data_IF_151193325364
#
_entry.id   IF_151193325364
#
_cell.length_a   1.000
_cell.length_b   1.000
_cell.length_c   1.000
_cell.angle_alpha   90.00
_cell.angle_beta   90.00
_cell.angle_gamma   90.00
#
_symmetry.space_group_name_H-M   'P 1'
#
loop_
_entity.id
_entity.type
_entity.pdbx_description
1 polymer ?
#
# COMPACT_ATOMS: atom_id res chain seq x y z
N UNK A 1 53.82 15.18 -12.06
CA UNK A 1 53.08 15.22 -10.55
C UNK A 1 51.50 14.77 -11.84
N UNK A 2 51.55 13.38 -11.82
CA UNK A 2 50.87 12.50 -11.01
C UNK A 2 49.68 12.94 -10.30
N UNK A 3 48.85 12.14 -11.07
CA UNK A 3 46.77 11.83 -10.52
C UNK A 3 46.13 11.22 -11.42
N UNK A 4 46.60 10.15 -11.57
CA UNK A 4 45.70 8.96 -11.88
C UNK A 4 44.59 8.79 -10.55
N UNK A 5 43.33 8.81 -11.37
CA UNK A 5 42.24 8.00 -10.51
C UNK A 5 41.67 6.94 -11.03
N UNK A 6 42.41 5.57 -10.86
CA UNK A 6 41.46 4.38 -11.53
C UNK A 6 40.59 4.54 -10.46
N UNK A 7 39.42 3.60 -10.64
CA UNK A 7 38.27 2.69 -10.47
C UNK A 7 37.90 1.81 -10.95
N UNK A 8 38.31 0.33 -11.08
CA UNK A 8 37.82 -0.96 -12.12
C UNK A 8 37.02 -2.09 -10.72
N UNK A 9 36.58 -3.00 -11.49
CA UNK A 9 34.98 -3.32 -11.93
C UNK A 9 34.37 -4.59 -10.79
N UNK A 10 33.09 -4.71 -11.06
CA UNK A 10 32.21 -6.09 -10.97
C UNK A 10 31.56 -6.71 -11.75
N UNK A 11 30.82 -7.27 -12.58
CA UNK A 11 30.01 -7.56 -13.85
C UNK A 11 28.80 -8.26 -13.13
N UNK A 12 27.91 -7.90 -13.39
CA UNK A 12 27.08 -9.13 -14.15
C UNK A 12 26.29 -8.21 -15.49
N UNK A 13 26.32 -9.50 -16.92
CA UNK A 13 25.98 -10.32 -17.53
C UNK A 13 24.84 -9.68 -18.49
N UNK A 14 24.38 -8.95 -19.09
CA UNK A 14 23.19 -9.30 -20.02
C UNK A 14 23.37 -8.59 -21.71
N UNK A 15 23.55 -9.69 -22.46
CA UNK A 15 23.78 -8.95 -24.03
C UNK A 15 23.17 -8.20 -24.83
N UNK A 16 23.72 -7.48 -25.67
CA UNK A 16 23.26 -6.83 -26.43
C UNK A 16 22.84 -7.39 -27.45
N UNK A 17 21.24 -7.55 -27.94
CA UNK A 17 21.00 -8.43 -29.62
C UNK A 17 21.29 -7.43 -30.68
N UNK A 18 21.89 -7.58 -31.87
CA UNK A 18 22.00 -6.79 -32.73
C UNK A 18 20.86 -5.91 -33.52
N UNK A 19 20.75 -4.74 -33.10
CA UNK A 19 19.61 -3.63 -33.77
C UNK A 19 20.65 -3.52 -35.05
N UNK A 20 19.43 -3.87 -36.07
CA UNK A 20 20.15 -3.31 -37.42
C UNK A 20 20.39 -2.03 -38.08
N UNK A 21 21.06 -1.78 -38.55
CA UNK A 21 21.16 -0.80 -39.37
C UNK A 21 20.08 -0.04 -40.14
N UNK A 22 19.90 1.16 -39.43
CA UNK A 22 18.64 1.85 -39.88
C UNK A 22 18.66 3.21 -39.45
N UNK A 23 20.08 3.98 -40.46
CA UNK A 23 19.66 5.52 -40.81
C UNK A 23 19.24 6.37 -40.31
N UNK A 24 20.35 7.47 -40.29
CA UNK A 24 19.99 8.77 -40.52
C UNK A 24 19.00 9.88 -39.90
N UNK A 25 18.82 9.50 -38.65
CA UNK A 25 18.07 10.61 -38.04
C UNK A 25 18.44 11.15 -36.77
N UNK A 26 20.24 10.59 -36.60
CA UNK A 26 21.22 10.94 -35.51
C UNK A 26 21.46 12.25 -35.36
N UNK A 27 21.96 13.14 -36.81
CA UNK A 27 22.73 14.27 -36.92
C UNK A 27 21.90 15.30 -36.72
N UNK A 28 20.81 15.58 -36.55
CA UNK A 28 19.83 16.94 -36.23
C UNK A 28 19.72 17.03 -34.90
N UNK A 29 20.28 15.50 -33.95
CA UNK A 29 19.51 15.55 -32.64
C UNK A 29 21.19 16.04 -31.55
N UNK A 30 22.32 16.06 -32.47
CA UNK A 30 23.54 16.49 -31.21
C UNK A 30 23.45 18.09 -31.29
N UNK A 31 23.14 19.19 -32.62
CA UNK A 31 22.95 20.51 -32.99
C UNK A 31 22.25 21.24 -32.16
N UNK A 32 20.85 20.60 -31.65
CA UNK A 32 19.74 20.57 -30.69
C UNK A 32 20.44 20.30 -29.15
N UNK A 33 20.61 19.50 -29.17
CA UNK A 33 20.99 19.07 -27.51
C UNK A 33 22.35 20.02 -27.14
N UNK A 34 23.19 20.81 -27.92
CA UNK A 34 24.26 22.00 -27.60
C UNK A 34 23.39 22.77 -27.36
N UNK A 35 22.54 23.69 -27.37
CA UNK A 35 21.85 24.45 -27.67
C UNK A 35 20.59 25.07 -26.44
N UNK A 36 20.36 23.91 -25.70
CA UNK A 36 19.33 23.37 -24.93
C UNK A 36 20.03 23.15 -23.17
N UNK A 37 21.03 23.57 -23.08
CA UNK A 37 21.82 23.50 -21.51
C UNK A 37 22.57 24.56 -21.48
N UNK A 38 21.76 25.58 -21.44
CA UNK A 38 22.20 27.39 -20.75
C UNK A 38 21.09 28.02 -20.01
N UNK A 39 21.55 27.30 -18.68
CA UNK A 39 20.83 27.63 -17.30
C UNK A 39 22.19 28.44 -16.36
N UNK A 40 21.94 29.90 -16.53
CA UNK A 40 22.70 30.24 -15.44
C UNK A 40 21.33 31.62 -14.99
N UNK A 41 21.27 30.64 -13.72
CA UNK A 41 21.09 31.70 -12.44
C UNK A 41 19.52 32.22 -12.64
N UNK A 42 18.62 31.13 -12.26
CA UNK A 42 17.11 31.89 -11.77
C UNK A 42 16.54 32.53 -12.52
N UNK A 43 16.74 33.43 -13.60
CA UNK A 43 15.78 34.47 -14.45
C UNK A 43 15.12 33.55 -15.43
N UNK A 44 13.77 33.26 -15.55
CA UNK A 44 13.46 33.19 -17.20
C UNK A 44 14.00 34.18 -18.02
N UNK A 45 14.42 34.14 -18.83
CA UNK A 45 14.56 35.17 -19.62
C UNK A 45 13.87 34.56 -20.84
N UNK A 46 12.89 35.62 -21.67
CA UNK A 46 12.06 35.38 -22.28
C UNK A 46 13.12 35.25 -23.89
N UNK A 47 12.30 34.08 -24.61
CA UNK A 47 13.51 34.07 -25.82
C UNK A 47 13.44 35.51 -27.11
N UNK A 48 13.62 36.72 -26.38
CA UNK A 48 14.40 37.32 -27.27
C UNK A 48 15.67 36.88 -28.71
N UNK A 49 14.67 36.72 -29.60
CA UNK A 49 15.65 36.45 -30.96
C UNK A 49 16.15 38.28 -31.41
N UNK A 50 17.16 38.10 -31.26
CA UNK A 50 17.73 39.84 -31.66
C UNK A 50 18.03 39.35 -33.68
N UNK A 51 17.11 40.78 -33.71
CA UNK A 51 16.83 40.78 -35.40
C UNK A 51 17.41 41.48 -36.00
N UNK A 52 18.54 42.70 -35.25
CA UNK A 52 19.54 43.54 -35.55
C UNK A 52 20.22 43.15 -36.86
N UNK A 53 19.83 43.62 -38.01
CA UNK A 53 20.89 43.55 -39.16
C UNK A 53 20.20 42.18 -40.34
N UNK A 54 19.08 41.63 -39.75
CA UNK A 54 18.60 40.75 -40.48
C UNK A 54 17.64 41.09 -41.89
N UNK A 55 17.67 40.89 -43.07
CA UNK A 55 17.14 41.46 -43.82
C UNK A 55 15.64 41.65 -43.91
N UNK A 56 15.07 42.57 -44.27
CA UNK A 56 13.46 42.39 -43.55
C UNK A 56 12.59 41.10 -44.25
N UNK A 57 13.05 40.34 -45.75
CA UNK A 57 12.35 39.42 -46.13
C UNK A 57 12.76 38.29 -45.25
N UNK A 58 14.35 38.45 -44.50
CA UNK A 58 14.47 36.82 -43.61
C UNK A 58 13.85 37.23 -42.30
N UNK A 59 13.99 38.55 -41.73
CA UNK A 59 12.85 38.27 -40.58
C UNK A 59 11.51 38.12 -40.53
N UNK A 60 10.81 38.17 -41.57
CA UNK A 60 9.40 37.71 -41.46
C UNK A 60 9.58 36.74 -41.39
N UNK A 61 10.63 35.50 -42.11
CA UNK A 61 10.49 34.09 -42.25
C UNK A 61 10.80 33.32 -41.42
N UNK A 62 11.91 33.78 -39.94
CA UNK A 62 12.02 33.70 -38.76
C UNK A 62 10.60 33.67 -38.01
N UNK A 63 10.27 35.15 -38.23
CA UNK A 63 8.70 34.85 -37.32
C UNK A 63 7.87 34.22 -38.02
N UNK A 64 7.56 33.40 -38.76
CA UNK A 64 7.13 32.85 -39.33
C UNK A 64 6.79 31.42 -38.99
N UNK A 65 8.25 31.04 -39.18
CA UNK A 65 8.69 30.02 -38.38
C UNK A 65 8.11 29.45 -37.34
N UNK A 66 8.55 30.86 -36.41
CA UNK A 66 8.48 30.58 -34.78
C UNK A 66 7.02 30.42 -34.52
N UNK A 67 6.35 31.16 -35.41
CA UNK A 67 4.91 31.27 -35.13
C UNK A 67 4.51 29.75 -35.37
N UNK A 68 4.74 29.04 -36.68
CA UNK A 68 4.20 28.39 -36.73
C UNK A 68 4.71 26.81 -35.92
N UNK A 69 5.91 26.79 -35.50
CA UNK A 69 6.60 26.09 -33.98
C UNK A 69 5.57 26.27 -33.04
N UNK A 70 4.85 27.62 -32.66
CA UNK A 70 4.64 27.48 -31.09
C UNK A 70 3.28 27.30 -31.28
N UNK A 71 2.27 27.05 -32.84
CA UNK A 71 0.83 26.51 -33.20
C UNK A 71 1.17 25.45 -32.68
N UNK A 72 2.16 24.47 -33.43
CA UNK A 72 2.47 23.01 -33.48
C UNK A 72 2.52 22.33 -31.97
N UNK A 73 3.35 23.40 -31.47
CA UNK A 73 3.39 23.11 -30.03
C UNK A 73 1.88 23.08 -29.09
N UNK A 74 0.84 23.97 -28.99
CA UNK A 74 0.04 24.22 -28.26
C UNK A 74 -0.72 23.34 -28.92
N UNK A 75 -0.87 22.73 -30.53
CA UNK A 75 -2.03 21.82 -30.70
C UNK A 75 -1.66 20.42 -30.47
N UNK A 76 0.03 20.36 -30.63
CA UNK A 76 0.33 18.70 -30.28
C UNK A 76 -0.13 18.64 -28.07
N UNK A 77 -0.09 19.80 -28.05
CA UNK A 77 -0.29 19.86 -26.14
C UNK A 77 -1.95 19.62 -25.96
N UNK A 78 -2.80 19.50 -27.00
CA UNK A 78 -4.41 19.80 -26.99
C UNK A 78 -4.49 18.29 -27.62
N UNK A 79 -3.18 17.83 -28.52
CA UNK A 79 -3.89 16.36 -29.09
C UNK A 79 -3.60 15.55 -28.23
N UNK A 80 -2.42 15.67 -27.01
CA UNK A 80 -2.23 14.90 -26.13
C UNK A 80 -2.59 14.91 -25.08
N UNK A 81 -3.66 15.90 -24.88
CA UNK A 81 -4.37 16.27 -23.21
C UNK A 81 -4.80 15.04 -22.64
N UNK A 82 -5.53 14.06 -23.93
CA UNK A 82 -6.22 13.01 -23.41
C UNK A 82 -5.37 12.34 -22.32
N UNK A 83 -4.00 11.67 -23.27
CA UNK A 83 -3.14 10.60 -22.37
C UNK A 83 -2.49 11.44 -20.94
N UNK A 84 -2.27 13.03 -21.04
CA UNK A 84 -1.86 13.62 -20.41
C UNK A 84 -2.79 13.49 -18.94
N UNK A 85 -4.11 13.41 -19.17
CA UNK A 85 -5.11 13.52 -18.01
C UNK A 85 -4.99 12.29 -17.83
N UNK A 86 -4.94 10.79 -18.52
CA UNK A 86 -4.94 9.35 -18.37
C UNK A 86 -3.70 9.22 -17.38
N UNK A 87 -2.45 9.61 -17.45
CA UNK A 87 -1.38 9.48 -16.94
C UNK A 87 -1.10 10.06 -15.53
N UNK A 88 -1.79 11.56 -15.77
CA UNK A 88 -2.35 11.78 -14.16
C UNK A 88 -3.48 11.38 -13.15
N UNK A 89 -4.27 10.87 -13.79
CA UNK A 89 -5.67 10.54 -12.85
C UNK A 89 -5.18 9.02 -12.21
N UNK A 90 -4.06 8.15 -13.25
CA UNK A 90 -3.56 6.77 -12.77
C UNK A 90 -2.93 7.41 -11.86
N UNK A 91 -1.67 7.99 -11.61
CA UNK A 91 -0.80 8.42 -10.93
C UNK A 91 -1.27 8.90 -9.57
N UNK A 92 -2.39 9.58 -9.80
CA UNK A 92 -2.96 10.30 -8.64
C UNK A 92 -3.93 9.26 -7.66
N UNK A 93 -5.07 8.18 -8.71
CA UNK A 93 -5.35 7.11 -7.96
C UNK A 93 -4.55 6.15 -7.56
N UNK A 94 -3.37 5.66 -8.20
CA UNK A 94 -2.54 4.62 -7.53
C UNK A 94 -1.86 4.81 -6.56
N UNK A 95 -1.42 6.39 -6.30
CA UNK A 95 -0.67 6.92 -4.76
C UNK A 95 -1.64 7.31 -3.87
N UNK A 96 -2.93 7.90 -4.01
CA UNK A 96 -4.43 7.68 -3.22
C UNK A 96 -4.44 6.37 -2.55
N UNK A 97 -4.78 5.28 -3.50
CA UNK A 97 -5.38 4.10 -3.44
C UNK A 97 -4.16 3.09 -2.60
N UNK A 98 -3.07 3.13 -2.77
CA UNK A 98 -1.85 3.74 -1.82
C UNK A 98 -2.13 3.46 -0.53
N UNK A 99 -2.26 4.96 0.31
CA UNK A 99 -2.13 5.39 0.90
C UNK A 99 -3.93 5.33 1.97
N UNK A 100 -4.28 5.38 0.87
CA UNK A 100 -6.01 4.91 1.90
C UNK A 100 -6.24 3.76 2.07
N UNK A 101 -5.73 2.44 0.96
CA UNK A 101 -5.59 1.26 1.50
C UNK A 101 -4.69 1.09 2.49
N UNK A 102 -3.86 1.32 2.79
CA UNK A 102 -2.59 1.21 4.19
C UNK A 102 -3.28 1.70 5.16
N UNK A 103 -4.43 2.78 5.55
CA UNK A 103 -4.98 3.45 6.36
C UNK A 103 -6.29 2.03 6.80
N UNK A 104 -7.19 2.11 6.30
CA UNK A 104 -7.53 0.94 6.17
C UNK A 104 -7.47 -0.13 6.45
N UNK A 105 -6.63 -0.78 5.99
CA UNK A 105 -6.16 -2.33 6.51
C UNK A 105 -5.60 -2.01 7.58
N UNK A 106 -4.70 -1.37 7.82
CA UNK A 106 -4.36 -0.81 9.52
C UNK A 106 -5.84 -0.78 10.36
N UNK A 107 -6.92 0.16 10.19
CA UNK A 107 -8.00 0.64 10.96
C UNK A 107 -8.73 -0.62 10.80
N UNK A 108 -9.11 -1.66 9.83
CA UNK A 108 -9.45 -2.85 9.63
C UNK A 108 -8.94 -4.12 10.78
N UNK A 109 -7.27 -4.11 10.77
CA UNK A 109 -6.59 -5.05 10.84
C UNK A 109 -6.68 -5.09 12.37
N UNK A 110 -6.85 -3.65 13.15
CA UNK A 110 -6.39 -3.39 14.52
C UNK A 110 -8.38 -3.68 15.44
N UNK A 111 -9.20 -3.61 14.22
CA UNK A 111 -10.84 -4.46 14.64
C UNK A 111 -11.17 -5.74 15.46
N UNK A 112 -10.82 -6.03 14.24
CA UNK A 112 -11.20 -7.11 14.00
C UNK A 112 -9.92 -8.04 15.17
N UNK A 113 -8.72 -7.70 15.06
CA UNK A 113 -7.96 -8.10 16.25
C UNK A 113 -8.12 -7.52 17.22
N UNK A 114 -8.58 -6.77 18.05
CA UNK A 114 -8.89 -6.30 18.64
C UNK A 114 -10.37 -7.16 19.40
N UNK A 115 -11.72 -7.07 18.76
CA UNK A 115 -12.81 -8.06 18.46
C UNK A 115 -12.35 -9.88 19.04
N UNK A 116 -11.62 -10.10 18.29
CA UNK A 116 -11.40 -11.71 18.42
C UNK A 116 -10.79 -11.94 19.65
N UNK A 117 -10.00 -10.68 19.94
CA UNK A 117 -8.17 -11.00 20.54
C UNK A 117 -9.31 -10.91 22.55
N UNK A 118 -10.29 -10.22 22.33
CA UNK A 118 -10.98 -9.63 23.10
C UNK A 118 -12.07 -10.93 23.80
N UNK A 119 -12.82 -11.76 22.86
CA UNK A 119 -13.28 -13.09 22.92
C UNK A 119 -12.58 -14.25 23.38
N UNK A 120 -11.30 -14.04 22.96
CA UNK A 120 -10.34 -15.18 23.45
C UNK A 120 -9.55 -15.00 25.07
N UNK A 121 -9.84 -13.98 25.35
CA UNK A 121 -9.34 -13.38 26.43
C UNK A 121 -10.40 -13.53 27.70
N UNK A 122 -11.56 -13.54 27.14
CA UNK A 122 -12.78 -13.46 28.16
C UNK A 122 -12.75 -15.27 28.53
N UNK A 123 -12.87 -15.91 27.46
CA UNK A 123 -12.55 -17.34 27.25
C UNK A 123 -11.48 -18.04 28.50
N UNK A 124 -10.37 -17.44 28.11
CA UNK A 124 -9.49 -17.72 29.42
C UNK A 124 -9.47 -17.61 30.55
N UNK A 125 -9.96 -16.21 30.75
CA UNK A 125 -10.65 -15.70 32.49
C UNK A 125 -11.69 -16.43 32.66
N UNK A 126 -12.62 -17.21 32.34
CA UNK A 126 -13.19 -17.89 32.46
C UNK A 126 -12.83 -19.45 32.29
N UNK A 127 -12.05 -19.89 31.54
CA UNK A 127 -11.53 -20.92 32.26
C UNK A 127 -10.79 -20.87 33.27
N UNK A 128 -9.78 -20.12 33.46
CA UNK A 128 -8.79 -19.96 34.68
C UNK A 128 -9.96 -19.84 36.16
N UNK A 129 -10.96 -19.04 36.02
CA UNK A 129 -12.11 -19.06 37.29
C UNK A 129 -12.53 -20.34 37.26
N UNK A 130 -12.85 -21.37 36.92
CA UNK A 130 -13.44 -22.24 36.61
C UNK A 130 -12.70 -23.38 37.22
N UNK A 131 -11.12 -23.52 36.40
CA UNK A 131 -10.30 -24.42 36.90
C UNK A 131 -9.52 -24.09 38.80
N UNK A 132 -9.65 -22.92 38.89
CA UNK A 132 -9.55 -22.39 39.92
C UNK A 132 -10.73 -22.73 41.41
N UNK A 133 -12.69 -22.94 41.03
CA UNK A 133 -13.28 -23.66 41.58
C UNK A 133 -13.37 -24.91 41.89
N UNK A 134 -12.80 -25.74 40.41
CA UNK A 134 -12.57 -27.28 40.13
C UNK A 134 -11.69 -27.56 41.29
N UNK A 135 -10.46 -26.76 41.49
CA UNK A 135 -9.35 -27.06 42.31
C UNK A 135 -9.76 -27.24 43.57
N UNK A 136 -10.56 -26.01 44.41
CA UNK A 136 -11.30 -26.01 45.31
C UNK A 136 -12.32 -27.05 45.70
N UNK A 137 -13.46 -27.37 44.92
CA UNK A 137 -14.33 -28.12 44.89
C UNK A 137 -14.42 -29.25 43.77
N UNK A 138 -13.35 -30.55 43.98
CA UNK A 138 -13.51 -31.17 42.33
C UNK A 138 -14.81 -31.77 42.40
N UNK A 139 -16.11 -32.13 43.51
CA UNK A 139 -16.95 -32.61 43.45
C UNK A 139 -18.16 -31.85 43.09
N UNK A 140 -17.90 -30.99 43.21
CA UNK A 140 -19.20 -29.69 42.75
C UNK A 140 -19.53 -29.96 41.66
N UNK A 141 -18.54 -30.12 40.47
CA UNK A 141 -19.00 -30.22 38.93
C UNK A 141 -18.97 -31.63 38.70
N UNK A 142 -20.10 -31.89 37.44
CA UNK A 142 -19.77 -33.17 36.82
C UNK A 142 -18.38 -33.27 35.88
N UNK A 143 -17.79 -34.21 36.00
CA UNK A 143 -16.90 -34.78 35.12
C UNK A 143 -16.83 -34.44 34.01
N UNK A 144 -18.05 -34.39 33.17
CA UNK A 144 -18.54 -33.59 31.22
C UNK A 144 -18.20 -32.37 31.73
N UNK A 145 -18.08 -31.65 32.73
CA UNK A 145 -18.00 -30.19 32.78
C UNK A 145 -16.37 -29.96 32.90
N UNK A 146 -16.19 -30.76 33.55
CA UNK A 146 -14.36 -30.41 33.69
C UNK A 146 -13.68 -30.89 32.86
N UNK A 147 -14.20 -32.09 31.75
CA UNK A 147 -13.91 -32.20 30.76
C UNK A 147 -13.72 -31.19 29.55
N UNK A 148 -14.94 -30.66 29.41
CA UNK A 148 -15.29 -29.49 28.61
C UNK A 148 -14.54 -28.46 29.05
N UNK A 149 -14.02 -27.35 30.27
CA UNK A 149 -12.85 -26.58 30.75
C UNK A 149 -11.67 -27.01 30.09
N UNK A 150 -11.20 -28.09 30.26
CA UNK A 150 -10.29 -28.72 29.62
C UNK A 150 -9.90 -28.74 28.16
N UNK A 151 -10.68 -29.15 27.85
CA UNK A 151 -10.92 -28.97 26.38
C UNK A 151 -11.02 -27.29 25.29
N UNK A 152 -11.36 -26.59 26.20
CA UNK A 152 -11.68 -25.13 26.34
C UNK A 152 -10.10 -24.93 26.36
N UNK A 153 -9.48 -25.10 27.44
CA UNK A 153 -7.90 -24.62 27.71
C UNK A 153 -6.84 -24.91 26.62
N UNK A 154 -7.10 -26.13 25.80
CA UNK A 154 -6.43 -26.79 25.14
C UNK A 154 -6.53 -26.27 23.34
N UNK A 155 -7.85 -25.85 23.42
CA UNK A 155 -8.41 -25.05 22.09
C UNK A 155 -7.74 -23.45 22.18
N UNK A 156 -7.90 -22.58 23.16
CA UNK A 156 -7.55 -21.47 23.37
C UNK A 156 -5.84 -21.25 23.44
N UNK A 157 -5.24 -22.64 23.57
CA UNK A 157 -3.47 -22.64 23.68
C UNK A 157 -3.30 -23.28 21.98
N UNK A 158 -3.96 -23.63 21.33
CA UNK A 158 -3.82 -23.92 20.00
C UNK A 158 -4.06 -22.76 18.79
N UNK A 159 -4.50 -21.45 19.55
CA UNK A 159 -5.16 -20.44 18.38
C UNK A 159 -4.01 -19.89 17.84
N UNK A 160 -3.92 -19.91 16.26
CA UNK A 160 -2.56 -19.28 15.86
C UNK A 160 -2.77 -17.79 16.09
N UNK A 161 -2.23 -17.41 16.82
CA UNK A 161 -2.17 -16.11 17.35
C UNK A 161 -1.23 -15.17 16.28
N UNK A 162 0.19 -15.81 15.48
CA UNK A 162 0.26 -15.15 14.07
C UNK A 162 0.30 -15.65 12.77
N UNK A 163 -1.17 -16.10 13.07
CA UNK A 163 -1.93 -16.53 11.26
C UNK A 163 -3.10 -16.74 11.77
N UNK A 164 -3.69 -15.63 11.49
CA UNK A 164 -5.04 -15.29 11.69
C UNK A 164 -5.64 -15.51 10.21
N UNK A 165 -4.92 -16.08 9.63
CA UNK A 165 -6.00 -16.33 8.10
C UNK A 165 -6.18 -17.96 7.92
N UNK A 166 -5.35 -18.73 8.92
CA UNK A 166 -5.41 -19.95 9.25
C UNK A 166 -6.91 -20.68 9.14
N UNK A 167 -7.52 -21.53 8.00
CA UNK A 167 -8.59 -22.14 8.10
C UNK A 167 -9.06 -22.91 9.84
N UNK A 168 -7.97 -23.02 10.49
CA UNK A 168 -8.67 -23.50 11.71
C UNK A 168 -8.62 -22.53 12.58
N UNK A 169 -8.61 -21.48 12.72
CA UNK A 169 -9.38 -19.86 13.04
C UNK A 169 -10.58 -19.85 13.90
N UNK A 170 -11.44 -20.37 12.56
CA UNK A 170 -13.19 -19.94 12.54
C UNK A 170 -13.48 -21.56 13.52
N UNK A 171 -12.67 -22.23 12.98
CA UNK A 171 -13.21 -24.15 13.78
C UNK A 171 -12.78 -23.98 15.40
N UNK A 172 -11.80 -23.46 15.74
CA UNK A 172 -11.28 -23.12 16.92
C UNK A 172 -12.59 -22.19 17.58
N UNK A 173 -12.58 -21.39 17.12
CA UNK A 173 -13.55 -20.47 17.84
C UNK A 173 -14.90 -20.77 18.03
N UNK A 174 -15.92 -21.66 16.59
CA UNK A 174 -16.87 -21.99 17.04
C UNK A 174 -16.94 -23.16 17.85
N UNK A 175 -15.81 -23.91 18.16
CA UNK A 175 -15.60 -24.70 18.96
C UNK A 175 -15.52 -24.34 20.87
N UNK A 176 -14.94 -23.11 20.59
CA UNK A 176 -14.84 -22.17 21.88
C UNK A 176 -16.36 -21.57 22.53
N UNK A 177 -16.83 -21.09 21.37
CA UNK A 177 -18.31 -20.39 21.50
C UNK A 177 -19.32 -21.96 21.86
N UNK A 178 -19.41 -22.52 21.86
CA UNK A 178 -20.45 -23.90 21.83
C UNK A 178 -19.64 -24.78 22.70
N UNK A 179 -18.08 -24.96 23.28
CA UNK A 179 -17.98 -25.22 24.41
C UNK A 179 -18.59 -24.20 25.56
N UNK A 180 -18.33 -23.11 25.40
CA UNK A 180 -18.43 -22.19 26.52
C UNK A 180 -20.20 -22.23 27.02
N UNK A 181 -21.02 -22.51 26.01
CA UNK A 181 -22.56 -22.50 26.54
C UNK A 181 -22.64 -23.67 27.21
N UNK A 182 -21.95 -24.78 26.47
CA UNK A 182 -22.44 -26.09 26.98
C UNK A 182 -21.90 -25.91 29.34
N UNK A 183 -20.39 -25.11 29.08
CA UNK A 183 -19.96 -25.10 30.29
C UNK A 183 -20.79 -24.27 31.35
N UNK A 184 -21.48 -22.97 30.60
CA UNK A 184 -22.61 -22.07 31.21
C UNK A 184 -23.46 -22.31 31.70
N UNK A 185 -23.73 -23.35 30.60
CA UNK A 185 -25.28 -23.83 31.19
C UNK A 185 -25.53 -25.19 32.59
N UNK A 186 -23.74 -25.99 32.42
CA UNK A 186 -23.46 -27.01 33.42
C UNK A 186 -22.96 -26.24 34.76
N UNK A 187 -22.55 -25.16 34.92
CA UNK A 187 -22.59 -24.57 36.34
C UNK A 187 -23.52 -23.89 36.71
N UNK A 188 -24.78 -23.20 35.65
CA UNK A 188 -25.94 -22.50 36.19
C UNK A 188 -25.35 -21.19 36.48
N UNK A 189 -24.22 -20.59 35.72
CA UNK A 189 -23.80 -19.16 35.97
C UNK A 189 -24.19 -18.26 34.99
N UNK A 190 -24.87 -17.57 35.52
CA UNK A 190 -25.61 -16.50 34.25
C UNK A 190 -24.32 -15.45 33.82
N UNK A 191 -23.32 -15.55 32.89
CA UNK A 191 -22.49 -15.33 32.76
C UNK A 191 -22.60 -15.12 31.01
N UNK A 192 -23.14 -13.59 30.76
CA UNK A 192 -23.18 -13.47 29.37
C UNK A 192 -21.71 -13.00 28.81
N UNK A 193 -21.11 -13.37 27.13
CA UNK A 193 -20.37 -12.46 26.49
C UNK A 193 -20.75 -11.06 25.76
N UNK A 194 -22.04 -9.91 25.99
CA UNK A 194 -22.42 -8.96 25.34
C UNK A 194 -21.29 -8.65 23.90
N UNK A 195 -19.70 -8.54 23.70
CA UNK A 195 -18.78 -8.56 22.83
C UNK A 195 -18.76 -7.19 23.59
N UNK A 196 -17.58 -6.70 22.30
CA UNK A 196 -17.26 -4.79 22.02
C UNK A 196 -18.86 -4.15 21.85
N UNK A 197 -19.17 -2.98 22.92
CA UNK A 197 -20.04 -2.35 22.24
C UNK A 197 -19.67 -1.54 21.06
N UNK A 198 -20.41 -1.75 19.76
CA UNK A 198 -20.20 -1.46 18.48
C UNK A 198 -20.33 0.21 18.70
N UNK A 199 -19.46 0.55 18.12
CA UNK A 199 -20.00 2.51 18.27
C UNK A 199 -20.79 2.39 17.65
N UNK A 200 -21.57 3.80 18.11
CA UNK A 200 -23.20 3.84 17.66
C UNK A 200 -22.79 4.55 16.74
N UNK A 201 -23.21 4.58 15.21
CA UNK A 201 -23.05 5.31 13.47
C UNK A 201 -23.11 6.34 14.06
N UNK A 202 -22.75 7.65 14.52
CA UNK A 202 -22.53 8.74 14.06
C UNK A 202 -23.15 9.09 12.48
N UNK A 203 -24.36 9.15 12.63
CA UNK A 203 -25.12 9.43 11.28
C UNK A 203 -24.89 10.72 10.85
N UNK A 204 -24.02 11.05 9.72
CA UNK A 204 -23.32 12.43 9.13
C UNK A 204 -23.98 13.02 8.53
#
# INVERSE_FOLDING_TARGET
MIGLVYYKPKDTLLRPSPITKNNAKSTKNIWLSMFSDWRVNGKQMEKKVNLDGVCSRTEAHIKLLVFMDSIEDNFDSALNLEETHFKQGYSEGYKHGLTTGKEEARQVGLKTGFEVGEELGFYRGCVDVWNAAIRVDPSRFSTRIQKSVKQMEELIGKYPIMDPENESVQEIMDSLRLKFRVVRAGMGVKLEYDGYPKPKETEF
#
